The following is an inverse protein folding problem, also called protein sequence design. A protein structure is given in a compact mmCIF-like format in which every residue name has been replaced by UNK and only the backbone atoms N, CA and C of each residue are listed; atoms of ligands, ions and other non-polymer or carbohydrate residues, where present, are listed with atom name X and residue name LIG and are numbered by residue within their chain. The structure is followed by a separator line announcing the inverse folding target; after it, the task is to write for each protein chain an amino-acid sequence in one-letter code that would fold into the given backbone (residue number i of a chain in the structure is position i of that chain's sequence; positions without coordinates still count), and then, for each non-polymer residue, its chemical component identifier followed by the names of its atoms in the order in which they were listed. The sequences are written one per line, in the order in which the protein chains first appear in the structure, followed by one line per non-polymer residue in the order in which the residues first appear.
data_IF_204103656341
#
_entry.id   IF_204103656341
#
_cell.length_a   1.000
_cell.length_b   1.000
_cell.length_c   1.000
_cell.angle_alpha   90.00
_cell.angle_beta   90.00
_cell.angle_gamma   90.00
#
_symmetry.space_group_name_H-M   'P 1'
#
loop_
_entity.id
_entity.type
_entity.pdbx_description
1 polymer ?
#
# COMPACT_ATOMS: atom_id res chain seq x y z
N UNK A 1 4.65 2.78 -8.45
CA UNK A 1 5.09 1.98 -9.78
C UNK A 1 6.74 2.07 -9.86
N UNK A 2 6.75 3.37 -10.34
CA UNK A 2 8.28 3.81 -10.52
C UNK A 2 9.75 3.25 -9.49
N UNK A 3 9.12 3.95 -8.73
CA UNK A 3 10.25 3.14 -6.86
C UNK A 3 10.14 1.59 -7.69
N UNK A 4 8.96 1.22 -7.38
CA UNK A 4 9.29 -0.68 -7.32
C UNK A 4 9.75 -1.03 -9.15
N UNK A 5 9.93 -0.51 -10.01
CA UNK A 5 11.16 -0.25 -11.66
C UNK A 5 11.93 -0.23 -11.31
N UNK A 6 12.04 0.68 -10.38
CA UNK A 6 13.86 0.98 -10.41
C UNK A 6 14.40 0.25 -9.17
N UNK A 7 14.16 -0.46 -8.40
CA UNK A 7 14.38 -1.43 -7.81
C UNK A 7 14.67 -2.93 -7.76
N UNK A 8 13.89 -2.65 -8.79
CA UNK A 8 13.95 -4.58 -10.00
C UNK A 8 14.81 -4.28 -10.81
N UNK A 9 15.26 -3.45 -11.38
CA UNK A 9 16.23 -2.65 -12.96
C UNK A 9 17.21 -3.01 -12.09
N UNK A 10 17.78 -1.83 -10.64
CA UNK A 10 18.88 -2.12 -10.22
C UNK A 10 19.06 -3.68 -9.59
N UNK A 11 18.69 -3.89 -9.09
CA UNK A 11 18.23 -6.01 -8.56
C UNK A 11 18.97 -6.57 -9.89
N UNK A 12 18.43 -6.50 -11.12
CA UNK A 12 18.71 -6.98 -12.26
C UNK A 12 20.18 -6.72 -12.68
N UNK A 13 20.43 -5.80 -12.22
CA UNK A 13 21.67 -5.27 -12.85
C UNK A 13 23.11 -5.41 -11.88
N UNK A 14 22.46 -5.93 -10.68
CA UNK A 14 23.90 -5.53 -9.91
C UNK A 14 24.54 -7.50 -10.10
N UNK A 15 25.65 -7.54 -9.99
CA UNK A 15 26.66 -8.67 -10.22
C UNK A 15 25.80 -9.91 -8.97
N UNK A 16 25.84 -10.84 -9.95
CA UNK A 16 25.41 -12.41 -9.39
C UNK A 16 25.29 -13.00 -8.50
N UNK A 17 26.56 -12.61 -7.37
CA UNK A 17 27.05 -12.65 -6.57
C UNK A 17 26.23 -12.16 -5.03
N UNK A 18 25.81 -10.70 -5.74
CA UNK A 18 25.05 -10.28 -4.34
C UNK A 18 23.58 -10.69 -4.38
N UNK A 19 23.33 -11.17 -5.75
CA UNK A 19 21.66 -11.35 -5.97
C UNK A 19 21.26 -12.73 -5.97
N UNK A 20 22.10 -13.90 -6.29
CA UNK A 20 22.08 -15.23 -6.59
C UNK A 20 21.79 -15.94 -5.04
N UNK A 21 20.56 -16.63 -5.13
CA UNK A 21 20.41 -17.85 -4.24
C UNK A 21 19.38 -16.47 -3.09
N UNK A 22 18.84 -14.72 -2.99
CA UNK A 22 18.63 -14.40 -2.47
C UNK A 22 17.26 -14.00 -2.42
N UNK A 23 16.15 -13.44 -1.50
CA UNK A 23 14.93 -12.85 -1.60
C UNK A 23 15.17 -11.31 -1.51
N UNK A 24 14.34 -10.99 -2.32
CA UNK A 24 14.19 -9.11 -1.98
C UNK A 24 12.71 -8.83 -1.86
N UNK A 25 12.46 -8.55 -0.93
CA UNK A 25 11.60 -7.41 -1.06
C UNK A 25 11.35 -5.69 -1.29
N UNK A 26 10.32 -5.50 -2.62
CA UNK A 26 10.14 -4.66 -3.04
C UNK A 26 9.20 -3.67 -2.26
N UNK A 27 9.33 -2.35 -2.06
CA UNK A 27 8.69 -1.42 -1.55
C UNK A 27 9.34 -0.14 -0.73
N UNK A 28 8.63 1.10 -0.57
CA UNK A 28 9.16 2.18 -0.03
C UNK A 28 9.40 2.29 1.41
N UNK A 29 10.65 2.95 2.15
CA UNK A 29 10.84 3.47 3.18
C UNK A 29 10.61 4.70 3.72
N UNK A 30 10.64 5.31 4.61
CA UNK A 30 9.66 4.20 5.99
C UNK A 30 8.10 3.78 5.45
N UNK A 31 8.27 2.79 6.14
CA UNK A 31 6.71 1.95 6.23
C UNK A 31 5.68 3.40 6.30
N UNK A 32 4.62 3.12 5.30
CA UNK A 32 3.33 4.05 5.26
C UNK A 32 2.33 3.52 6.44
N UNK A 33 1.99 4.98 7.36
CA UNK A 33 1.21 4.95 8.10
C UNK A 33 -0.01 5.41 6.88
N UNK A 34 -1.56 4.17 7.02
CA UNK A 34 -2.32 4.84 6.07
C UNK A 34 -3.50 5.92 6.99
N UNK A 35 -3.16 5.98 8.14
CA UNK A 35 -4.11 7.33 8.03
C UNK A 35 -3.56 8.26 7.22
N UNK A 36 -2.08 8.61 7.29
CA UNK A 36 -1.15 10.03 6.95
C UNK A 36 -1.21 10.03 5.64
N UNK A 37 -1.19 8.63 5.10
CA UNK A 37 -1.19 8.64 3.72
C UNK A 37 -3.11 9.13 3.07
N UNK A 38 -4.18 8.36 3.94
CA UNK A 38 -5.11 8.94 3.44
C UNK A 38 -5.13 10.47 3.27
N UNK A 39 -4.59 11.36 4.68
CA UNK A 39 -5.00 12.70 5.05
C UNK A 39 -3.99 13.02 3.99
N UNK A 40 -3.29 12.99 3.48
CA UNK A 40 -2.13 13.63 2.41
C UNK A 40 -3.44 13.68 1.07
N UNK A 41 -3.50 12.58 0.92
CA UNK A 41 -4.43 12.31 -0.72
C UNK A 41 -5.63 13.15 -0.46
N UNK A 42 -5.98 13.30 1.02
CA UNK A 42 -7.82 14.35 0.88
C UNK A 42 -6.99 15.59 0.76
N UNK A 43 -5.82 16.00 1.56
CA UNK A 43 -5.69 17.41 1.12
C UNK A 43 -5.32 17.90 -0.40
N UNK A 44 -4.88 17.26 -1.02
CA UNK A 44 -4.64 17.08 -2.76
C UNK A 44 -5.96 17.60 -3.17
N UNK A 45 -7.19 16.46 -2.51
CA UNK A 45 -8.02 16.48 -3.42
C UNK A 45 -9.09 17.26 -2.76
N UNK A 46 -9.08 18.15 -1.41
CA UNK A 46 -9.67 19.00 -1.36
C UNK A 46 -11.12 18.26 -0.44
N UNK A 47 -10.65 17.48 0.17
CA UNK A 47 -11.54 16.33 0.28
C UNK A 47 -11.36 15.89 1.94
N UNK A 48 -12.30 15.91 2.86
CA UNK A 48 -12.34 15.19 4.05
C UNK A 48 -11.82 13.84 4.23
N UNK A 49 -11.27 13.07 5.53
CA UNK A 49 -11.43 11.63 5.38
C UNK A 49 -12.09 11.62 7.21
N UNK A 50 -13.00 10.78 6.95
CA UNK A 50 -13.65 10.44 8.26
C UNK A 50 -13.48 9.17 8.82
N UNK A 51 -13.26 9.35 10.44
CA UNK A 51 -12.65 7.76 10.79
C UNK A 51 -14.42 7.75 11.41
N UNK A 52 -14.23 6.41 11.19
CA UNK A 52 -15.00 5.68 11.49
C UNK A 52 -14.77 4.51 12.91
N UNK A 53 -15.78 4.38 13.81
CA UNK A 53 -15.43 4.16 15.09
C UNK A 53 -15.04 2.58 15.31
N UNK A 54 -14.17 1.87 15.95
CA UNK A 54 -13.75 0.89 15.69
C UNK A 54 -14.69 -0.35 16.03
N UNK A 55 -15.78 -0.15 16.98
CA UNK A 55 -16.69 -0.96 17.61
C UNK A 55 -17.54 -1.36 16.05
N UNK A 56 -18.22 -0.19 15.18
CA UNK A 56 -19.02 0.28 13.97
C UNK A 56 -18.42 -0.99 13.38
N UNK A 57 -17.49 -1.38 12.72
CA UNK A 57 -16.51 -1.05 11.61
C UNK A 57 -16.12 -3.22 12.10
N UNK A 58 -16.38 -3.22 13.70
CA UNK A 58 -16.28 -4.81 13.79
C UNK A 58 -17.73 -5.94 13.77
N UNK A 59 -18.98 -4.46 14.21
CA UNK A 59 -20.10 -5.05 13.94
C UNK A 59 -20.16 -5.16 12.41
N UNK A 60 -20.01 -4.63 11.19
CA UNK A 60 -19.86 -4.35 10.51
C UNK A 60 -19.11 -5.36 9.27
N UNK A 61 -18.16 -6.34 10.31
CA UNK A 61 -17.22 -7.06 10.10
C UNK A 61 -17.94 -8.27 10.21
N UNK A 62 -18.83 -8.46 11.36
CA UNK A 62 -19.50 -9.42 12.16
C UNK A 62 -20.72 -10.27 10.90
N UNK A 63 -21.30 -8.94 10.71
CA UNK A 63 -22.71 -8.88 9.53
C UNK A 63 -22.12 -9.47 8.37
N UNK A 64 -20.97 -9.21 7.76
CA UNK A 64 -20.18 -9.42 6.75
C UNK A 64 -20.43 -10.97 6.60
N UNK A 65 -19.90 -11.86 7.46
CA UNK A 65 -19.03 -13.11 7.91
C UNK A 65 -20.63 -13.71 7.65
N UNK A 66 -21.61 -13.44 8.04
CA UNK A 66 -23.27 -14.22 8.45
C UNK A 66 -23.74 -13.91 7.08
N UNK A 67 -23.34 -12.84 6.60
CA UNK A 67 -23.97 -12.30 5.34
C UNK A 67 -23.09 -13.68 3.75
N UNK A 68 -22.31 -13.71 4.08
CA UNK A 68 -21.39 -14.55 3.08
C UNK A 68 -21.58 -15.76 3.62
N UNK A 69 -22.17 -16.18 4.79
CA UNK A 69 -22.27 -17.71 4.73
C UNK A 69 -24.02 -18.06 4.06
N UNK A 70 -24.90 -17.23 4.05
CA UNK A 70 -25.55 -17.03 3.31
C UNK A 70 -25.46 -17.08 1.95
N UNK A 71 -24.29 -16.71 1.11
CA UNK A 71 -24.09 -16.20 -0.27
C UNK A 71 -24.66 -14.66 -0.44
N UNK A 72 -24.28 -14.06 0.09
CA UNK A 72 -24.43 -12.88 0.27
C UNK A 72 -23.34 -11.72 0.14
N UNK A 73 -23.32 -11.51 -0.93
CA UNK A 73 -21.45 -10.71 -1.27
C UNK A 73 -21.68 -8.96 -0.44
N UNK A 74 -20.77 -9.30 0.95
CA UNK A 74 -20.52 -7.41 1.38
C UNK A 74 -19.26 -7.53 1.63
N UNK A 75 -18.84 -6.04 1.52
CA UNK A 75 -17.68 -5.91 0.95
C UNK A 75 -16.56 -5.54 2.56
N UNK A 76 -17.48 -6.08 3.71
CA UNK A 76 -16.33 -5.88 4.95
C UNK A 76 -16.36 -7.27 5.58
N UNK A 77 -15.78 -8.19 5.73
CA UNK A 77 -15.38 -9.49 6.54
C UNK A 77 -14.87 -9.28 7.33
N UNK A 78 -14.11 -10.19 8.83
CA UNK A 78 -13.50 -9.88 9.86
C UNK A 78 -12.43 -10.54 9.18
N UNK A 79 -12.05 -11.35 7.97
CA UNK A 79 -10.92 -11.53 7.42
C UNK A 79 -10.20 -10.23 6.85
N UNK A 80 -11.17 -9.47 6.00
CA UNK A 80 -10.56 -8.45 5.25
C UNK A 80 -10.29 -7.06 6.33
N UNK A 81 -11.10 -7.34 7.60
CA UNK A 81 -10.57 -5.71 8.83
C UNK A 81 -9.36 -5.88 9.12
N UNK A 82 -8.67 -7.11 9.85
CA UNK A 82 -8.06 -8.19 10.45
C UNK A 82 -6.76 -7.88 9.04
N UNK A 83 -6.68 -7.99 7.77
CA UNK A 83 -5.53 -7.57 6.91
C UNK A 83 -5.69 -6.62 6.78
N UNK A 84 -6.61 -5.32 6.91
CA UNK A 84 -6.35 -3.92 6.61
C UNK A 84 -5.77 -3.19 8.03
N UNK A 85 -5.96 -4.02 9.42
CA UNK A 85 -5.48 -3.56 11.06
C UNK A 85 -4.07 -4.35 10.98
N UNK A 86 -3.56 -5.24 10.22
CA UNK A 86 -2.24 -5.98 10.74
C UNK A 86 -0.96 -5.26 10.04
N UNK A 87 -0.32 -4.66 10.69
CA UNK A 87 1.35 -4.16 10.25
C UNK A 87 2.07 -5.22 9.42
N UNK A 88 2.22 -4.65 7.99
CA UNK A 88 2.76 -5.82 7.23
C UNK A 88 4.15 -5.37 6.89
N UNK A 89 5.07 -4.88 7.73
CA UNK A 89 6.05 -4.03 7.93
C UNK A 89 7.26 -5.53 7.37
N UNK A 90 7.67 -5.32 6.00
CA UNK A 90 8.93 -6.23 5.80
C UNK A 90 10.36 -5.66 5.35
N UNK A 91 11.60 -6.22 5.83
CA UNK A 91 12.62 -5.91 6.03
C UNK A 91 13.27 -5.47 4.42
N UNK A 92 13.37 -3.96 4.46
CA UNK A 92 13.90 -3.93 2.85
C UNK A 92 15.35 -3.09 2.62
N UNK A 93 16.38 -3.82 3.67
CA UNK A 93 17.28 -3.27 3.95
C UNK A 93 18.88 -4.18 2.57
N UNK A 94 18.06 -5.20 2.40
CA UNK A 94 19.09 -5.69 1.26
C UNK A 94 19.08 -5.05 -0.07
N UNK A 95 17.09 -4.35 -0.15
CA UNK A 95 17.07 -3.68 -1.53
C UNK A 95 17.80 -2.45 -1.52
N UNK A 96 17.55 -1.77 -0.62
CA UNK A 96 17.84 -0.47 -0.50
C UNK A 96 19.46 -0.35 -0.53
N UNK A 97 20.23 -1.38 -0.03
CA UNK A 97 21.83 -1.62 -0.13
C UNK A 97 22.17 -1.53 -2.11
N UNK A 98 21.18 -2.31 -2.45
CA UNK A 98 21.68 -2.29 -3.93
C UNK A 98 20.68 -1.01 -4.78
N UNK A 99 19.69 -0.30 -4.57
CA UNK A 99 18.96 0.76 -4.96
C UNK A 99 18.80 1.78 -3.81
N UNK A 100 19.57 1.93 -3.12
CA UNK A 100 19.37 3.49 -2.46
C UNK A 100 18.17 4.30 -2.80
N UNK A 101 18.22 5.00 -3.66
CA UNK A 101 17.55 6.11 -4.10
C UNK A 101 16.59 6.09 -4.47
N UNK A 102 15.38 5.74 -4.55
CA UNK A 102 14.24 5.76 -5.42
C UNK A 102 13.80 6.84 -5.95
N UNK A 103 13.50 6.98 -7.21
CA UNK A 103 13.39 8.25 -7.70
C UNK A 103 12.58 9.17 -7.51
N UNK A 104 10.85 8.95 -6.40
CA UNK A 104 9.90 9.47 -6.31
C UNK A 104 10.01 9.15 -4.78
N UNK A 105 9.39 10.39 -4.67
CA UNK A 105 8.85 10.98 -3.14
C UNK A 105 7.68 10.63 -3.01
N UNK A 106 7.08 10.24 -1.88
CA UNK A 106 5.57 9.98 -1.44
C UNK A 106 4.83 10.42 -2.42
N UNK A 107 4.81 11.87 -1.71
CA UNK A 107 4.05 13.24 -2.18
C UNK A 107 3.58 13.56 -4.29
N UNK A 108 5.55 13.02 -4.10
CA UNK A 108 5.09 13.05 -5.91
C UNK A 108 4.40 11.95 -6.27
N UNK A 109 4.73 10.40 -5.60
CA UNK A 109 3.89 9.24 -6.53
C UNK A 109 2.31 9.45 -6.24
N UNK A 110 2.15 10.33 -5.03
CA UNK A 110 0.90 10.88 -4.89
C UNK A 110 0.09 11.43 -6.41
N UNK A 111 0.82 12.78 -5.89
CA UNK A 111 0.55 13.50 -7.44
C UNK A 111 0.41 13.04 -8.58
N UNK A 112 1.21 11.91 -9.18
CA UNK A 112 1.48 11.18 -10.34
C UNK A 112 0.26 10.41 -10.48
N UNK A 113 -0.25 9.39 -9.41
CA UNK A 113 -1.26 8.72 -9.39
C UNK A 113 -2.69 9.33 -9.22
N UNK A 114 -3.29 10.60 -9.01
CA UNK A 114 -4.18 11.55 -9.03
C UNK A 114 -4.54 11.72 -10.47
N UNK A 115 -3.35 12.39 -10.86
CA UNK A 115 -3.57 12.90 -12.44
C UNK A 115 -3.72 11.95 -13.38
N UNK A 116 -3.17 10.58 -13.27
CA UNK A 116 -3.11 9.56 -14.05
C UNK A 116 -5.11 8.97 -14.00
N UNK A 117 -5.20 8.82 -12.49
CA UNK A 117 -6.80 8.80 -12.66
C UNK A 117 -7.71 10.02 -13.26
N UNK A 118 -7.13 10.96 -13.18
CA UNK A 118 -8.01 12.27 -13.79
C UNK A 118 -8.11 11.87 -15.27
N UNK A 119 -6.99 11.59 -15.78
CA UNK A 119 -7.25 11.10 -17.31
C UNK A 119 -7.54 9.97 -18.03
N UNK A 120 -7.69 9.29 -17.06
CA UNK A 120 -8.24 7.53 -17.53
C UNK A 120 -10.01 7.93 -17.00
N UNK A 121 -10.37 8.73 -15.98
CA UNK A 121 -12.26 9.12 -16.24
C UNK A 121 -12.72 9.74 -17.38
N UNK A 122 -11.60 11.07 -18.49
CA UNK A 122 -12.38 11.33 -19.55
C UNK A 122 -12.49 10.40 -20.47
#
# INVERSE_FOLDING_TARGET
IGNSVYQIERILMSDTTDCCNKVFYIGDTPAINIKEWANQISSLLGSKVYTIPWFLIKCAAYLGDILKYIGIPFPMTSFRLKNMTTDNIVNLERTYKIAPNPPYERIEAIKETLKWMERTEQ
#
